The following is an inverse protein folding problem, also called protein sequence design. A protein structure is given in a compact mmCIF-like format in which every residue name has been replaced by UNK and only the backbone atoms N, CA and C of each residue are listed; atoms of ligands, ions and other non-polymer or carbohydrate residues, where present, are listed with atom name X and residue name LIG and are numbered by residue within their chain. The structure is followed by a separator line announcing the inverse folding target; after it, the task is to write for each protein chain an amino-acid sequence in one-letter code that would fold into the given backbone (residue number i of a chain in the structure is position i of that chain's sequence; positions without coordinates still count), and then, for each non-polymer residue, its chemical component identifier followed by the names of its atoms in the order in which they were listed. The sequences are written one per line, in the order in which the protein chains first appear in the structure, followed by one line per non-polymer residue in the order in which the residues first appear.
data_IF_118981426948
#
_entry.id   IF_118981426948
#
_cell.length_a   1.000
_cell.length_b   1.000
_cell.length_c   1.000
_cell.angle_alpha   90.00
_cell.angle_beta   90.00
_cell.angle_gamma   90.00
#
_symmetry.space_group_name_H-M   'P 1'
#
loop_
_entity.id
_entity.type
_entity.pdbx_description
1 polymer ?
#
# COMPACT_ATOMS: atom_id res chain seq x y z
N UNK A 1 -3.40 13.35 -37.07
CA UNK A 1 -3.03 12.71 -35.93
C UNK A 1 -2.02 11.54 -36.75
N UNK A 2 -0.47 11.75 -36.11
CA UNK A 2 0.15 11.19 -36.72
C UNK A 2 0.81 10.37 -36.42
N UNK A 3 1.53 9.27 -36.79
CA UNK A 3 1.67 7.95 -36.47
C UNK A 3 2.59 7.99 -34.81
N UNK A 4 3.20 9.18 -34.80
CA UNK A 4 4.24 9.44 -34.11
C UNK A 4 3.33 9.72 -32.39
N UNK A 5 2.41 10.44 -32.73
CA UNK A 5 1.44 10.71 -31.64
C UNK A 5 0.71 9.50 -30.99
N UNK A 6 0.31 8.64 -32.07
CA UNK A 6 -0.26 7.55 -31.53
C UNK A 6 0.30 6.35 -30.76
N UNK A 7 1.50 6.67 -31.00
CA UNK A 7 2.62 5.44 -30.32
C UNK A 7 3.35 6.58 -28.85
N UNK A 8 3.36 7.63 -28.83
CA UNK A 8 3.02 8.03 -27.58
C UNK A 8 2.49 8.11 -26.63
N UNK A 9 0.52 8.19 -27.65
CA UNK A 9 0.18 7.76 -26.43
C UNK A 9 -0.67 6.77 -25.64
N UNK A 10 -0.15 5.63 -26.62
CA UNK A 10 0.20 4.27 -25.89
C UNK A 10 1.06 3.70 -25.00
N UNK A 11 2.09 4.12 -25.27
CA UNK A 11 3.26 4.84 -24.09
C UNK A 11 2.81 5.19 -22.75
N UNK A 12 2.40 6.72 -23.08
CA UNK A 12 1.84 7.02 -21.79
C UNK A 12 0.25 6.06 -20.93
N UNK A 13 -0.93 5.77 -21.72
CA UNK A 13 -1.71 4.98 -21.32
C UNK A 13 -1.02 3.35 -20.59
N UNK A 14 -0.05 2.76 -21.54
CA UNK A 14 0.85 1.38 -20.70
C UNK A 14 1.29 2.34 -19.00
N UNK A 15 1.84 3.06 -19.06
CA UNK A 15 2.62 3.87 -18.39
C UNK A 15 1.53 4.16 -16.93
N UNK A 16 0.19 4.56 -17.09
CA UNK A 16 -0.74 4.96 -16.80
C UNK A 16 -1.22 3.63 -15.75
N UNK A 17 -1.68 2.53 -16.37
CA UNK A 17 -1.61 1.16 -16.53
C UNK A 17 -1.28 0.55 -15.26
N UNK A 18 -0.04 1.18 -15.71
CA UNK A 18 1.07 0.18 -14.81
C UNK A 18 1.50 0.91 -13.08
N UNK A 19 1.21 2.16 -13.10
CA UNK A 19 1.48 2.87 -11.94
C UNK A 19 -0.49 2.69 -11.44
N UNK A 20 -1.34 2.75 -12.10
CA UNK A 20 -2.30 2.58 -11.16
C UNK A 20 -2.41 0.91 -10.74
N UNK A 21 -1.94 -0.38 -10.98
CA UNK A 21 -1.64 -1.60 -10.69
C UNK A 21 -1.04 -1.28 -9.95
N UNK A 22 -0.02 -0.87 -9.83
CA UNK A 22 1.39 -0.74 -8.45
C UNK A 22 0.20 0.22 -7.61
N UNK A 23 -0.22 0.61 -7.86
CA UNK A 23 -1.42 1.45 -6.37
C UNK A 23 -2.23 0.68 -5.52
N UNK A 24 -2.83 0.16 -6.64
CA UNK A 24 -4.16 -1.02 -6.15
C UNK A 24 -3.35 -2.49 -4.97
N UNK A 25 -2.13 -2.78 -5.78
CA UNK A 25 -1.23 -3.60 -5.12
C UNK A 25 -0.89 -3.40 -3.80
N UNK A 26 -0.47 -1.61 -3.55
CA UNK A 26 0.19 -1.64 -2.51
C UNK A 26 -1.21 -0.70 -1.72
N UNK A 27 -2.65 -0.56 -2.39
CA UNK A 27 -3.47 -0.67 -1.50
C UNK A 27 -4.18 -1.74 -0.81
N UNK A 28 -3.70 -2.59 -1.65
CA UNK A 28 -4.27 -4.53 -0.66
C UNK A 28 -3.21 -5.11 -0.34
N UNK A 29 -2.18 -4.60 0.31
CA UNK A 29 -1.12 -5.12 1.26
C UNK A 29 -1.82 -4.98 2.73
N UNK A 30 -2.39 -6.49 3.08
CA UNK A 30 -2.84 -6.23 4.72
C UNK A 30 -1.94 -6.43 5.71
N UNK A 31 -0.43 -5.71 5.34
CA UNK A 31 0.58 -5.98 6.54
C UNK A 31 1.31 -4.55 5.90
N UNK A 32 1.45 -3.51 6.44
CA UNK A 32 2.63 -2.60 6.04
C UNK A 32 3.76 -2.56 7.13
N UNK A 33 4.87 -2.30 6.87
CA UNK A 33 5.95 -2.24 7.43
C UNK A 33 6.28 -0.77 8.00
N UNK A 34 5.89 -0.33 9.07
CA UNK A 34 6.45 1.46 9.33
C UNK A 34 7.07 1.41 10.51
N UNK A 35 8.38 1.65 9.71
CA UNK A 35 9.79 1.35 10.54
C UNK A 35 10.01 0.30 11.39
N UNK A 36 11.06 0.05 12.00
CA UNK A 36 11.94 -0.91 12.15
C UNK A 36 11.25 -1.76 13.43
N UNK A 37 10.11 -1.36 13.86
CA UNK A 37 9.44 -2.18 14.99
C UNK A 37 7.48 -2.20 15.05
N UNK A 38 7.39 -1.93 14.22
CA UNK A 38 5.20 -1.89 14.25
C UNK A 38 5.14 -2.52 12.48
N UNK A 39 4.38 -3.14 12.84
CA UNK A 39 3.54 -3.72 11.65
C UNK A 39 2.30 -3.13 11.84
N UNK A 40 1.22 -3.08 11.05
CA UNK A 40 -0.16 -2.34 10.69
C UNK A 40 -0.92 -3.72 9.46
N UNK A 41 -1.51 -4.32 10.24
CA UNK A 41 -2.43 -5.24 9.51
C UNK A 41 -3.90 -4.08 9.39
N UNK A 42 -4.41 -4.57 8.21
CA UNK A 42 -5.66 -4.20 7.81
C UNK A 42 -6.52 -5.50 7.62
N UNK A 43 -7.95 -5.46 8.55
CA UNK A 43 -9.38 -6.12 8.44
C UNK A 43 -9.92 -6.15 7.33
N UNK A 44 -10.70 -7.27 6.63
CA UNK A 44 -11.21 -7.26 6.18
C UNK A 44 -12.58 -6.22 6.08
N UNK A 45 -12.94 -5.30 7.09
CA UNK A 45 -14.03 -4.35 7.33
C UNK A 45 -13.48 -3.02 7.01
N UNK A 46 -12.01 -3.50 7.08
CA UNK A 46 -11.17 -1.86 6.56
C UNK A 46 -10.85 -1.48 8.00
N UNK A 47 -10.72 -1.56 9.42
CA UNK A 47 -10.25 -1.02 10.27
C UNK A 47 -8.95 -1.98 10.30
N UNK A 48 -7.79 -0.87 10.80
CA UNK A 48 -5.95 -0.91 10.86
C UNK A 48 -6.14 -1.37 12.37
N UNK A 49 -5.04 -2.04 12.52
CA UNK A 49 -4.15 -2.29 13.71
C UNK A 49 -2.21 -2.35 13.45
N UNK A 50 -2.29 -1.70 14.78
CA UNK A 50 -0.92 -1.40 14.64
C UNK A 50 -0.48 -2.10 15.63
N UNK A 51 0.58 -3.52 15.60
CA UNK A 51 1.25 -4.04 16.72
C UNK A 51 3.04 -3.77 16.76
N UNK A 52 2.93 -3.66 17.76
CA UNK A 52 4.62 -3.41 18.16
C UNK A 52 5.24 -4.32 18.70
N UNK A 53 6.12 -4.39 18.95
CA UNK A 53 7.23 -5.75 20.33
C UNK A 53 7.93 -4.79 21.05
N UNK A 54 7.92 -4.65 22.21
CA UNK A 54 8.25 -3.86 23.21
C UNK A 54 10.16 -4.96 23.58
N UNK A 55 10.97 -4.06 23.80
CA UNK A 55 12.40 -4.85 24.13
C UNK A 55 12.27 -5.83 25.02
N UNK A 56 11.42 -6.09 26.02
CA UNK A 56 11.11 -6.56 26.96
C UNK A 56 10.27 -8.36 26.21
N UNK A 57 9.92 -8.17 24.86
CA UNK A 57 9.62 -9.29 24.01
C UNK A 57 7.79 -9.05 24.10
N UNK A 58 7.03 -8.30 25.13
CA UNK A 58 5.72 -7.88 24.97
C UNK A 58 5.53 -7.50 23.75
N UNK A 59 4.02 -7.83 23.71
CA UNK A 59 3.08 -7.74 22.08
C UNK A 59 2.00 -6.98 22.47
N UNK A 60 1.86 -5.82 21.72
CA UNK A 60 0.91 -4.95 21.74
C UNK A 60 0.09 -4.76 20.45
N UNK A 61 -1.38 -5.06 20.79
CA UNK A 61 -2.17 -4.68 19.57
C UNK A 61 -2.91 -3.10 19.80
N UNK A 62 -3.11 -1.97 18.74
CA UNK A 62 -4.00 -1.06 19.08
C UNK A 62 -4.74 -0.72 17.79
N UNK A 63 -6.15 -0.23 17.56
CA UNK A 63 -6.59 0.36 16.88
C UNK A 63 -5.79 1.65 16.22
N UNK A 64 -5.73 1.68 15.22
CA UNK A 64 -5.38 3.02 14.31
C UNK A 64 -6.19 3.91 13.62
N UNK A 65 -6.72 4.89 13.53
CA UNK A 65 -7.73 5.52 13.12
C UNK A 65 -7.87 5.82 11.51
N UNK A 66 -7.24 4.69 10.70
CA UNK A 66 -7.04 5.01 9.12
C UNK A 66 -5.89 4.18 8.62
N UNK A 67 -5.50 4.01 7.53
CA UNK A 67 -4.67 3.77 7.03
C UNK A 67 -3.63 4.71 7.39
N UNK A 68 -2.81 4.09 7.91
CA UNK A 68 -1.21 4.89 7.72
C UNK A 68 -0.77 5.41 7.32
#
# INVERSE_FOLDING_TARGET
MSPRELQDMEREKRRVDNLERKQRQAQDEDVILDGDRRLVLRSPDGSYWALTVSDAGAVAARPIGGRP
#
